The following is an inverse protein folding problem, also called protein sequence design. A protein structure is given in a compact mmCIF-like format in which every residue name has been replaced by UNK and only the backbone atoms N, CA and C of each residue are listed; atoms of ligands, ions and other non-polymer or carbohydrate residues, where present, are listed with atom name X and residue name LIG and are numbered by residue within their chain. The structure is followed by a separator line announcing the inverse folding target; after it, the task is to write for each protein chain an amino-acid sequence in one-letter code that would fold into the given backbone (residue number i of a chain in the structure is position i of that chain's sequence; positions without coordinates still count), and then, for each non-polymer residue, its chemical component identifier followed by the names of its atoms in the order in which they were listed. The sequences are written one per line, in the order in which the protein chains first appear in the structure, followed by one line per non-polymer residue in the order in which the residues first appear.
data_IF_004677157058
#
_entry.id   IF_004677157058
#
_cell.length_a   1.000
_cell.length_b   1.000
_cell.length_c   1.000
_cell.angle_alpha   90.00
_cell.angle_beta   90.00
_cell.angle_gamma   90.00
#
_symmetry.space_group_name_H-M   'P 1'
#
loop_
_entity.id
_entity.type
_entity.pdbx_description
1 polymer ?
#
# COMPACT_ATOMS: atom_id res chain seq x y z
N UNK A 1 7.70 9.07 1.94
CA UNK A 1 8.88 9.14 1.03
C UNK A 1 8.16 9.90 0.03
N UNK A 2 9.01 10.59 -0.68
CA UNK A 2 8.60 11.75 -1.91
C UNK A 2 9.58 11.67 -3.10
N UNK A 3 9.04 10.94 -3.79
CA UNK A 3 9.47 10.68 -5.31
C UNK A 3 9.18 12.69 -6.62
N UNK A 4 10.37 12.50 -6.67
CA UNK A 4 9.84 13.60 -7.95
C UNK A 4 10.43 13.51 -9.35
N UNK A 5 9.69 13.15 -9.95
CA UNK A 5 10.33 13.33 -11.18
C UNK A 5 10.04 14.51 -12.82
N UNK A 6 10.56 14.12 -13.61
CA UNK A 6 10.76 14.48 -14.78
C UNK A 6 9.30 14.47 -15.52
N UNK A 7 8.63 15.76 -15.75
CA UNK A 7 7.22 14.84 -16.55
C UNK A 7 7.35 14.56 -18.04
N UNK A 8 8.56 14.08 -18.77
CA UNK A 8 8.61 13.72 -19.98
C UNK A 8 9.04 11.93 -19.44
N UNK A 9 9.24 12.11 -18.13
CA UNK A 9 9.73 10.50 -17.46
C UNK A 9 8.09 9.53 -17.14
N UNK A 10 6.97 10.22 -16.55
CA UNK A 10 5.78 10.03 -16.12
C UNK A 10 5.44 8.53 -16.76
N UNK A 11 5.93 8.93 -18.17
CA UNK A 11 4.76 7.29 -18.87
C UNK A 11 5.71 5.52 -18.24
N UNK A 12 7.28 6.19 -18.55
CA UNK A 12 8.34 4.99 -17.75
C UNK A 12 8.12 4.96 -16.44
N UNK A 13 7.94 6.10 -15.45
CA UNK A 13 7.48 5.52 -14.36
C UNK A 13 6.34 4.52 -13.89
N UNK A 14 5.27 5.08 -14.85
CA UNK A 14 3.76 4.75 -14.43
C UNK A 14 4.27 3.12 -14.50
N UNK A 15 4.78 2.80 -15.61
CA UNK A 15 5.48 1.27 -16.07
C UNK A 15 5.68 0.51 -15.09
N UNK A 16 6.81 1.28 -14.06
CA UNK A 16 7.52 0.68 -12.82
C UNK A 16 6.78 0.26 -11.93
N UNK A 17 5.37 1.13 -12.00
CA UNK A 17 4.38 0.57 -10.68
C UNK A 17 3.73 -0.20 -11.38
N UNK A 18 3.50 -0.59 -12.61
CA UNK A 18 2.57 -1.94 -12.48
C UNK A 18 2.92 -3.25 -12.02
N UNK A 19 5.08 -3.29 -12.12
CA UNK A 19 5.00 -4.08 -11.68
C UNK A 19 4.72 -4.61 -10.16
N UNK A 20 4.52 -3.16 -9.15
CA UNK A 20 4.43 -3.18 -8.13
C UNK A 20 5.62 -2.71 -6.72
N UNK A 21 5.87 -2.41 -6.22
CA UNK A 21 6.88 -2.06 -5.44
C UNK A 21 7.17 -2.69 -3.89
N UNK A 22 8.63 -2.69 -3.49
CA UNK A 22 9.12 -3.61 -2.33
C UNK A 22 9.25 -2.20 -1.56
N UNK A 23 7.91 -2.08 -0.36
CA UNK A 23 8.00 -1.47 1.11
C UNK A 23 8.62 -2.55 2.28
N UNK A 24 9.45 -1.71 3.05
CA UNK A 24 9.99 -2.28 3.95
C UNK A 24 9.02 -2.30 4.99
N UNK A 25 8.40 -3.30 5.88
CA UNK A 25 7.46 -3.09 7.05
C UNK A 25 8.32 -3.98 8.42
N UNK A 26 8.10 -3.54 9.37
CA UNK A 26 7.90 -4.16 11.08
C UNK A 26 7.25 -5.18 10.68
N UNK A 27 7.82 -6.68 11.80
CA UNK A 27 7.03 -7.74 11.55
C UNK A 27 5.98 -7.68 12.93
N UNK A 28 5.46 -8.61 13.01
CA UNK A 28 4.17 -8.09 14.10
C UNK A 28 3.05 -7.45 14.14
N UNK A 29 2.85 -6.19 13.10
CA UNK A 29 1.96 -5.64 13.11
C UNK A 29 0.68 -6.19 12.12
N UNK A 30 -0.27 -5.65 12.99
CA UNK A 30 -1.91 -6.27 11.51
C UNK A 30 -1.54 -5.25 10.54
N UNK A 31 -2.27 -5.68 9.60
CA UNK A 31 -2.42 -5.27 7.87
C UNK A 31 -2.98 -3.56 8.29
N UNK A 32 -4.14 -3.50 9.29
CA UNK A 32 -4.14 -2.21 9.68
C UNK A 32 -3.28 -1.34 10.04
N UNK A 33 -2.58 -1.64 10.81
CA UNK A 33 -1.20 -0.68 11.84
C UNK A 33 -0.25 -0.36 10.59
N UNK A 34 -0.12 -1.61 9.80
CA UNK A 34 0.96 -1.31 8.72
C UNK A 34 0.66 -0.14 7.58
N UNK A 35 -0.77 -0.31 7.16
CA UNK A 35 -0.99 0.60 6.01
C UNK A 35 -1.04 1.94 6.85
N UNK A 36 -2.02 2.05 7.87
CA UNK A 36 -2.09 3.35 9.03
C UNK A 36 -1.13 4.14 9.29
N UNK A 37 -0.70 3.24 10.35
CA UNK A 37 0.58 3.81 10.98
C UNK A 37 1.86 3.61 10.82
N UNK A 38 2.19 2.63 9.66
CA UNK A 38 3.24 2.79 9.32
C UNK A 38 4.05 3.01 7.95
N UNK A 39 3.06 2.90 7.07
CA UNK A 39 2.77 3.79 5.78
C UNK A 39 2.15 5.35 5.87
N UNK A 40 1.16 5.57 6.53
CA UNK A 40 0.73 6.97 6.61
C UNK A 40 -0.16 6.67 5.78
N UNK A 41 -1.36 5.53 5.27
CA UNK A 41 -2.44 5.87 4.54
C UNK A 41 -3.41 6.48 5.76
N UNK A 42 -4.77 7.12 4.96
CA UNK A 42 -5.47 7.92 5.44
C UNK A 42 -6.16 6.84 6.00
N UNK A 43 -6.97 6.60 7.81
CA UNK A 43 -7.59 5.81 8.28
C UNK A 43 -9.12 5.57 6.95
N UNK A 44 -9.59 6.96 6.72
CA UNK A 44 -10.99 6.93 6.08
C UNK A 44 -10.78 6.78 4.44
N UNK A 45 -9.42 6.65 4.06
CA UNK A 45 -9.52 5.94 2.51
C UNK A 45 -9.17 4.59 2.62
N UNK A 46 -8.93 4.06 3.67
CA UNK A 46 -8.72 2.74 4.22
C UNK A 46 -9.95 2.03 4.11
N UNK A 47 -10.85 2.62 4.86
CA UNK A 47 -12.23 2.33 5.83
C UNK A 47 -13.38 2.59 4.28
N UNK A 48 -12.90 3.60 3.73
CA UNK A 48 -14.18 3.96 2.25
C UNK A 48 -14.05 3.71 1.25
N UNK A 49 -12.93 3.41 0.75
CA UNK A 49 -12.40 3.42 -0.90
C UNK A 49 -11.72 2.22 -1.18
N UNK A 50 -10.63 1.09 -0.05
CA UNK A 50 -10.05 0.10 -0.42
C UNK A 50 -11.27 -1.07 -0.44
N UNK A 51 -11.54 -1.86 -1.49
CA UNK A 51 -12.51 -2.62 -1.35
C UNK A 51 -11.75 -3.94 -1.25
N UNK A 52 -10.96 -4.40 -1.46
CA UNK A 52 -10.46 -5.84 -1.23
C UNK A 52 -8.77 -5.55 -1.31
N UNK A 53 -8.27 -5.80 -0.26
CA UNK A 53 -6.85 -6.59 -0.01
C UNK A 53 -6.20 -7.70 -0.30
N UNK A 54 -5.65 -8.18 -0.95
CA UNK A 54 -4.82 -9.30 -0.80
C UNK A 54 -3.34 -9.67 0.03
N UNK A 55 -3.36 -10.35 0.60
CA UNK A 55 -2.02 -10.62 1.51
C UNK A 55 -1.55 -12.44 0.92
N UNK A 56 -0.70 -12.12 0.49
CA UNK A 56 -0.25 -13.38 0.02
C UNK A 56 -1.56 -14.41 -1.18
N UNK A 57 -1.48 -13.67 -2.27
CA UNK A 57 -2.61 -14.27 -2.92
C UNK A 57 -4.39 -14.57 -2.28
N UNK A 58 -4.22 -14.38 -1.27
CA UNK A 58 -6.01 -14.57 -0.41
C UNK A 58 -6.47 -13.11 0.12
N UNK A 59 -7.87 -13.45 0.30
CA UNK A 59 -8.33 -11.97 0.26
C UNK A 59 -7.96 -11.62 1.94
N UNK A 60 -8.19 -10.86 2.41
CA UNK A 60 -7.98 -10.08 3.99
C UNK A 60 -9.17 -9.77 4.00
N UNK A 61 -10.11 -10.40 4.93
CA UNK A 61 -11.36 -9.76 5.67
C UNK A 61 -11.08 -9.11 6.92
N UNK A 62 -10.13 -9.55 7.91
CA UNK A 62 -9.82 -9.10 9.17
C UNK A 62 -8.30 -7.86 9.17
N UNK A 63 -8.48 -6.98 9.32
CA UNK A 63 -7.11 -6.27 8.91
C UNK A 63 -6.67 -6.11 10.35
N UNK A 64 -7.46 -6.29 10.77
CA UNK A 64 -6.93 -6.19 12.73
C UNK A 64 -6.62 -7.01 13.54
N UNK A 65 -6.50 -9.15 12.93
CA UNK A 65 -6.30 -10.09 13.46
C UNK A 65 -5.57 -10.75 12.62
N UNK A 66 -5.13 -9.78 11.08
CA UNK A 66 -4.23 -10.49 10.08
C UNK A 66 -2.71 -10.07 10.24
#
# INVERSE_FOLDING_TARGET
MKVTIETRSLRSFMRLLEEGVILQVPEGLSVREALVTHFGMDPLYLENRVRTLFLNGKPVDDLDNT
#
